data_IF_947467564094
#
_entry.id   IF_947467564094
#
_cell.length_a   1.000
_cell.length_b   1.000
_cell.length_c   1.000
_cell.angle_alpha   90.00
_cell.angle_beta   90.00
_cell.angle_gamma   90.00
#
_symmetry.space_group_name_H-M   'P 1'
#
loop_
_entity.id
_entity.type
_entity.pdbx_description
1 polymer ?
#
# COMPACT_ATOMS: atom_id res chain seq x y z
N UNK A 1 8.68 19.54 24.50
CA UNK A 1 8.01 18.70 23.50
C UNK A 1 8.35 17.62 23.77
N UNK A 2 7.99 16.77 23.97
CA UNK A 2 8.32 15.58 23.46
C UNK A 2 8.40 14.40 22.44
N UNK A 3 9.28 14.04 21.65
CA UNK A 3 9.67 12.79 20.61
C UNK A 3 8.98 11.49 21.29
N UNK A 4 8.15 10.92 20.29
CA UNK A 4 7.55 9.52 20.20
C UNK A 4 8.63 8.64 19.89
N UNK A 5 9.85 8.29 20.77
CA UNK A 5 10.78 6.80 20.16
C UNK A 5 9.77 5.75 19.95
N UNK A 6 9.64 5.09 19.11
CA UNK A 6 9.15 3.98 18.83
C UNK A 6 10.47 2.55 18.38
N UNK A 7 10.71 2.61 19.84
CA UNK A 7 12.48 1.28 20.00
C UNK A 7 11.61 0.09 19.87
N UNK A 8 12.65 -1.14 18.82
CA UNK A 8 12.26 -1.99 19.07
C UNK A 8 12.77 -2.82 20.43
N UNK A 9 11.52 -3.63 20.89
CA UNK A 9 12.02 -4.62 22.21
C UNK A 9 11.37 -5.79 21.98
N UNK A 10 12.03 -6.85 21.53
CA UNK A 10 11.32 -8.52 21.67
C UNK A 10 11.22 -8.27 23.63
N UNK A 11 11.29 -9.49 23.86
CA UNK A 11 11.15 -10.02 25.54
C UNK A 11 11.01 -8.93 26.13
N UNK A 12 9.45 -8.89 26.97
CA UNK A 12 9.37 -9.21 28.43
C UNK A 12 7.76 -8.95 28.46
N UNK A 13 6.91 -10.13 29.25
CA UNK A 13 5.69 -10.08 29.28
C UNK A 13 5.23 -9.31 30.62
N UNK A 14 4.19 -8.10 30.38
CA UNK A 14 3.84 -8.05 31.52
C UNK A 14 2.59 -8.71 31.77
N UNK A 15 2.15 -8.34 33.46
CA UNK A 15 1.13 -9.06 34.21
C UNK A 15 -0.40 -9.06 34.09
N UNK A 16 -0.63 -9.69 33.92
CA UNK A 16 -2.90 -9.57 33.76
C UNK A 16 -3.56 -8.37 33.92
N UNK A 17 -4.57 -7.70 33.21
CA UNK A 17 -5.65 -7.70 33.35
C UNK A 17 -5.78 -6.05 33.20
N UNK A 18 -5.72 -5.86 31.60
CA UNK A 18 -6.95 -5.02 30.80
C UNK A 18 -5.92 -4.93 29.74
N UNK A 19 -6.83 -5.48 28.82
CA UNK A 19 -6.44 -5.58 27.00
C UNK A 19 -7.22 -3.95 26.69
N UNK A 20 -5.66 -3.12 26.80
CA UNK A 20 -6.09 -1.80 25.99
C UNK A 20 -6.27 -2.07 24.39
N UNK A 21 -7.74 -2.51 23.95
CA UNK A 21 -8.13 -2.49 22.98
C UNK A 21 -7.27 -1.23 21.96
N UNK A 22 -6.73 -1.65 20.71
CA UNK A 22 -6.11 -0.72 19.85
C UNK A 22 -7.13 0.17 19.30
N UNK A 23 -6.89 1.23 18.56
CA UNK A 23 -7.62 2.44 18.50
C UNK A 23 -8.49 1.67 16.88
N UNK A 24 -7.65 0.70 16.54
CA UNK A 24 -7.66 -0.09 15.33
C UNK A 24 -8.75 -1.29 15.29
N UNK A 25 -9.28 -1.85 16.37
CA UNK A 25 -10.57 -2.52 16.48
C UNK A 25 -11.39 -2.31 17.17
N UNK A 26 -12.06 -0.51 16.77
CA UNK A 26 -13.03 -0.20 17.27
C UNK A 26 -13.43 0.57 16.39
N UNK A 27 -12.42 0.52 14.85
CA UNK A 27 -13.57 1.39 13.63
C UNK A 27 -13.46 -0.20 12.74
N UNK A 28 -13.46 -1.45 12.91
CA UNK A 28 -14.48 -2.74 12.44
C UNK A 28 -13.36 -2.60 10.78
N UNK A 29 -11.99 -2.37 11.02
CA UNK A 29 -10.72 -2.52 9.82
C UNK A 29 -10.79 -3.95 9.64
N UNK A 30 -11.27 -4.13 7.93
CA UNK A 30 -11.21 -5.29 7.31
C UNK A 30 -9.95 -5.66 6.53
N UNK A 31 -9.23 -4.50 6.08
CA UNK A 31 -7.87 -4.77 5.51
C UNK A 31 -7.32 -3.75 5.51
N UNK A 32 -5.91 -3.42 4.78
CA UNK A 32 -5.10 -2.32 4.47
C UNK A 32 -4.48 -2.59 3.65
N UNK A 33 -3.48 -1.77 3.07
CA UNK A 33 -2.51 -2.10 1.57
C UNK A 33 -1.72 -0.98 0.85
N UNK A 34 -0.79 -1.13 0.69
CA UNK A 34 -0.12 0.20 0.19
C UNK A 34 -0.12 -0.56 -2.25
N UNK A 35 -0.24 0.71 -2.42
CA UNK A 35 0.30 0.76 -3.83
C UNK A 35 1.71 1.64 -4.89
N UNK A 36 2.26 1.92 -5.15
CA UNK A 36 3.18 2.49 -5.56
C UNK A 36 2.59 2.35 -6.71
N UNK A 37 3.16 4.36 -7.18
CA UNK A 37 2.50 4.55 -8.02
C UNK A 37 3.66 5.32 -9.40
N UNK A 38 3.74 4.78 -10.47
CA UNK A 38 4.55 5.41 -11.27
C UNK A 38 4.45 7.03 -11.80
N UNK A 39 3.47 7.68 -11.31
CA UNK A 39 3.28 9.15 -11.51
C UNK A 39 2.67 9.32 -9.97
N UNK A 40 2.69 10.86 -10.43
CA UNK A 40 1.60 12.12 -9.00
C UNK A 40 0.04 11.80 -9.67
N UNK A 41 -0.51 11.32 -9.14
CA UNK A 41 -1.98 11.67 -9.17
C UNK A 41 -2.76 12.43 -7.55
N UNK A 42 -3.59 13.21 -8.36
CA UNK A 42 -4.15 14.62 -7.17
C UNK A 42 -5.12 13.72 -6.15
N UNK A 43 -4.95 14.18 -4.93
CA UNK A 43 -6.52 13.36 -4.24
C UNK A 43 -7.60 13.42 -4.60
N UNK A 44 -7.88 14.08 -5.25
CA UNK A 44 -9.71 14.22 -5.97
C UNK A 44 -9.92 13.11 -6.95
N UNK A 45 -8.66 13.17 -7.91
CA UNK A 45 -8.97 12.09 -8.85
C UNK A 45 -8.98 10.92 -8.04
N UNK A 46 -7.58 10.84 -7.28
CA UNK A 46 -7.41 9.18 -6.58
C UNK A 46 -9.36 8.92 -5.89
N UNK A 47 -9.91 10.01 -4.95
CA UNK A 47 -10.79 9.83 -4.51
C UNK A 47 -12.36 9.38 -5.59
N UNK A 48 -11.80 9.71 -6.76
CA UNK A 48 -13.09 9.97 -7.65
C UNK A 48 -12.95 8.39 -7.94
N UNK A 49 -11.70 7.76 -8.10
CA UNK A 49 -11.14 6.53 -9.08
C UNK A 49 -11.67 5.64 -7.96
N UNK A 50 -11.24 5.90 -6.49
CA UNK A 50 -11.88 5.21 -5.78
C UNK A 50 -13.43 4.52 -5.32
N UNK A 51 -14.05 5.74 -5.58
CA UNK A 51 -15.26 5.65 -5.61
C UNK A 51 -16.46 5.01 -6.78
N UNK A 52 -15.58 5.38 -7.83
CA UNK A 52 -15.78 4.02 -8.82
C UNK A 52 -15.80 2.98 -8.57
N UNK A 53 -15.19 2.25 -8.15
CA UNK A 53 -15.03 0.99 -7.69
C UNK A 53 -15.83 0.37 -5.90
N UNK A 54 -16.49 1.23 -5.59
CA UNK A 54 -17.42 0.95 -3.84
C UNK A 54 -18.92 1.45 -4.48
N UNK A 55 -19.69 0.91 -3.98
CA UNK A 55 -21.23 1.76 -3.51
C UNK A 55 -21.70 2.79 -4.00
N UNK A 56 -22.35 3.73 -4.39
CA UNK A 56 -22.41 5.34 -4.17
C UNK A 56 -22.72 5.64 -3.00
N UNK A 57 -23.21 5.09 -2.04
CA UNK A 57 -23.68 5.72 -0.87
C UNK A 57 -22.79 5.59 0.05
N UNK A 58 -21.42 5.16 0.05
CA UNK A 58 -20.28 4.73 0.51
C UNK A 58 -19.10 6.43 0.15
N UNK A 59 -18.55 6.56 1.49
CA UNK A 59 -17.80 7.90 1.60
C UNK A 59 -16.51 7.24 1.30
N UNK A 60 -15.46 7.83 0.42
CA UNK A 60 -14.19 7.61 0.06
C UNK A 60 -13.47 8.77 0.17
N UNK A 61 -12.53 8.92 1.63
CA UNK A 61 -11.67 9.88 1.75
C UNK A 61 -9.99 9.70 1.46
N UNK A 62 -9.37 10.68 0.35
CA UNK A 62 -8.33 10.68 0.46
C UNK A 62 -7.25 11.84 0.95
N UNK A 63 -6.60 11.67 1.37
CA UNK A 63 -5.57 12.98 1.94
C UNK A 63 -3.75 12.65 1.63
N UNK A 64 -3.26 14.28 1.88
CA UNK A 64 -1.54 14.10 1.26
C UNK A 64 -0.92 13.74 2.86
N UNK A 65 -2.17 14.27 4.03
CA UNK A 65 -1.10 14.63 5.31
C UNK A 65 -2.46 13.35 6.53
N UNK A 66 -1.66 12.92 7.23
CA UNK A 66 -2.10 12.12 8.46
C UNK A 66 -2.71 13.02 9.31
N UNK A 67 -2.65 14.07 9.74
CA UNK A 67 -2.88 15.02 10.61
C UNK A 67 -4.12 15.42 10.41
N UNK A 68 -4.43 15.78 9.24
CA UNK A 68 -5.64 15.79 8.68
C UNK A 68 -6.72 14.61 8.89
N UNK A 69 -6.56 14.01 10.09
CA UNK A 69 -7.65 12.94 10.60
C UNK A 69 -8.73 13.41 10.93
N UNK A 70 -10.06 12.63 10.17
CA UNK A 70 -11.40 12.89 10.10
C UNK A 70 -11.53 11.80 11.63
N UNK A 71 -12.66 12.65 12.64
CA UNK A 71 -12.74 11.72 13.39
C UNK A 71 -13.74 10.57 13.44
N UNK A 72 -14.53 10.29 11.68
CA UNK A 72 -15.25 9.30 11.24
C UNK A 72 -14.66 9.17 9.83
N UNK A 73 -13.95 8.01 9.91
CA UNK A 73 -13.70 7.39 8.66
C UNK A 73 -14.58 7.17 7.79
N UNK A 74 -14.66 7.16 6.09
CA UNK A 74 -15.45 6.82 5.60
C UNK A 74 -15.19 5.60 5.47
N UNK A 75 -16.01 4.85 4.07
CA UNK A 75 -15.66 2.97 3.76
C UNK A 75 -14.45 2.95 3.27
N UNK A 76 -14.11 3.83 2.86
CA UNK A 76 -12.46 3.82 2.05
C UNK A 76 -11.77 4.94 2.81
N UNK A 77 -10.57 4.92 3.13
CA UNK A 77 -9.61 6.11 3.35
C UNK A 77 -8.54 5.75 3.14
N UNK A 78 -7.75 6.56 2.30
CA UNK A 78 -6.36 6.32 1.49
C UNK A 78 -5.34 7.81 1.75
N UNK A 79 -4.00 7.50 1.97
CA UNK A 79 -3.22 8.53 2.44
C UNK A 79 -2.04 8.44 1.49
N UNK A 80 -1.74 9.78 0.54
CA UNK A 80 -0.69 9.81 -0.37
C UNK A 80 0.36 9.96 -0.05
N UNK A 81 1.38 9.28 0.08
CA UNK A 81 2.86 9.72 0.25
C UNK A 81 3.89 9.53 -0.62
N UNK A 82 5.16 9.79 -0.44
CA UNK A 82 6.68 10.22 -1.06
C UNK A 82 7.52 8.95 -0.88
N UNK A 83 7.95 8.16 -2.08
CA UNK A 83 8.59 7.03 -1.78
C UNK A 83 10.46 7.66 -2.50
N UNK A 84 10.62 9.04 -2.39
CA UNK A 84 11.88 8.77 -3.01
C UNK A 84 12.35 8.32 -4.27
N UNK A 85 11.96 7.32 -4.60
CA UNK A 85 12.23 6.49 -6.19
C UNK A 85 11.53 8.09 -7.41
N UNK A 86 12.73 8.34 -7.97
CA UNK A 86 11.77 8.66 -9.35
C UNK A 86 11.07 8.78 -10.37
N UNK A 87 11.10 6.72 -10.39
CA UNK A 87 10.47 5.94 -11.29
C UNK A 87 8.59 5.69 -10.97
N UNK A 88 9.16 5.41 -8.84
CA UNK A 88 7.47 5.57 -8.19
C UNK A 88 7.36 6.14 -7.80
N UNK A 89 7.28 7.47 -7.99
CA UNK A 89 7.08 9.22 -6.54
C UNK A 89 6.18 8.97 -5.68
N UNK A 90 5.62 8.27 -5.96
CA UNK A 90 3.97 8.28 -4.81
C UNK A 90 4.02 6.58 -4.42
N UNK A 91 3.31 6.57 -2.93
CA UNK A 91 2.41 5.66 -2.59
C UNK A 91 1.19 5.93 -1.88
N UNK A 92 -0.02 5.18 -2.07
CA UNK A 92 -1.10 4.95 -1.95
C UNK A 92 -1.07 3.93 -0.66
N UNK A 93 -1.48 4.69 0.28
CA UNK A 93 -1.45 3.64 1.39
C UNK A 93 -3.46 3.59 2.01
N UNK A 94 -3.88 2.70 1.37
CA UNK A 94 -5.70 2.19 1.54
C UNK A 94 -6.01 1.48 2.47
N UNK A 95 -7.14 2.25 2.95
CA UNK A 95 -7.87 1.25 4.55
C UNK A 95 -9.07 1.23 4.62
N UNK A 96 -9.28 -0.08 3.85
CA UNK A 96 -10.91 -0.28 4.23
C UNK A 96 -11.70 -0.71 5.74
N UNK A 97 -12.32 -0.22 5.88
CA UNK A 97 -12.69 0.04 7.13
C UNK A 97 -14.38 -0.65 7.46
N UNK A 98 -14.96 -1.02 6.11
CA UNK A 98 -16.47 -1.73 6.16
C UNK A 98 -16.05 -2.66 5.07
N UNK A 99 -16.48 -4.14 5.15
CA UNK A 99 -16.82 -5.16 4.29
C UNK A 99 -17.88 -4.74 3.51
N UNK A 100 -18.71 -3.56 3.55
CA UNK A 100 -20.02 -3.52 2.47
C UNK A 100 -19.18 -2.65 1.62
N UNK A 101 -17.72 -2.12 1.64
CA UNK A 101 -16.86 -1.55 0.02
C UNK A 101 -17.16 -2.45 -1.02
N UNK A 102 -17.23 -4.13 -0.87
CA UNK A 102 -17.25 -4.60 -2.31
C UNK A 102 -16.39 -4.70 -3.30
N UNK A 103 -14.84 -4.60 -2.56
CA UNK A 103 -13.98 -4.62 -3.60
C UNK A 103 -13.46 -5.96 -3.45
N UNK A 104 -13.87 -7.25 -2.80
CA UNK A 104 -13.78 -8.39 -3.24
C UNK A 104 -12.27 -8.84 -2.15
N UNK A 105 -11.41 -10.02 -2.97
CA UNK A 105 -10.77 -10.38 -2.29
C UNK A 105 -9.43 -9.94 -2.12
N UNK A 106 -9.25 -9.08 -3.56
CA UNK A 106 -8.10 -8.51 -3.93
C UNK A 106 -8.20 -7.25 -4.32
N UNK A 107 -8.02 -6.37 -3.43
CA UNK A 107 -8.84 -4.74 -3.63
C UNK A 107 -7.60 -4.00 -3.88
N UNK A 108 -6.40 -4.59 -3.53
CA UNK A 108 -5.10 -3.51 -4.40
C UNK A 108 -4.45 -3.85 -5.55
N UNK A 109 -4.87 -5.17 -6.16
CA UNK A 109 -4.99 -5.06 -7.56
C UNK A 109 -6.29 -4.21 -8.25
N UNK A 110 -7.52 -4.33 -7.54
CA UNK A 110 -8.71 -4.05 -8.08
C UNK A 110 -8.44 -2.15 -8.81
N UNK A 111 -7.95 -1.71 -7.45
CA UNK A 111 -7.54 -0.09 -7.77
C UNK A 111 -6.42 0.19 -8.40
N UNK A 112 -5.46 -0.75 -8.64
CA UNK A 112 -4.33 -0.60 -9.24
C UNK A 112 -4.50 -0.58 -10.88
N UNK A 113 -5.92 -1.84 -11.17
CA UNK A 113 -6.28 -1.84 -12.30
C UNK A 113 -6.96 -0.52 -12.72
N UNK A 114 -8.10 0.25 -11.63
CA UNK A 114 -8.21 0.92 -11.99
C UNK A 114 -7.97 2.27 -12.29
N UNK A 115 -6.35 2.84 -11.55
CA UNK A 115 -5.88 3.52 -11.72
C UNK A 115 -5.44 3.64 -13.01
N UNK A 116 -4.93 2.84 -13.73
CA UNK A 116 -4.71 2.35 -15.08
C UNK A 116 -5.74 2.53 -16.14
N UNK A 117 -6.77 2.11 -15.59
CA UNK A 117 -7.93 2.63 -17.27
C UNK A 117 -7.70 3.86 -17.10
N UNK A 118 -8.13 4.59 -15.60
CA UNK A 118 -8.33 6.02 -15.21
C UNK A 118 -7.70 6.89 -16.22
N UNK A 119 -6.74 6.68 -15.82
CA UNK A 119 -4.77 7.67 -15.54
C UNK A 119 -3.92 7.49 -16.40
N UNK A 120 -4.26 5.81 -16.87
CA UNK A 120 -2.59 5.36 -17.13
C UNK A 120 -1.45 5.36 -16.02
N UNK A 121 -1.97 5.12 -14.54
CA UNK A 121 -0.66 5.39 -14.18
C UNK A 121 -0.30 4.16 -13.25
N UNK A 122 1.04 3.61 -13.78
CA UNK A 122 1.36 1.79 -13.45
C UNK A 122 1.60 2.02 -11.79
N UNK A 123 1.38 0.40 -11.64
CA UNK A 123 1.30 0.83 -10.07
C UNK A 123 2.49 -0.50 -9.28
N UNK A 124 2.87 -1.20 -8.77
CA UNK A 124 3.66 -1.79 -7.67
C UNK A 124 2.14 -2.31 -6.35
N UNK A 125 1.94 -3.55 -6.13
CA UNK A 125 1.25 -4.20 -5.37
C UNK A 125 1.82 -5.44 -4.41
N UNK A 126 1.33 -5.58 -3.26
CA UNK A 126 1.90 -6.61 -2.91
C UNK A 126 1.87 -7.98 -3.59
N UNK A 127 2.68 -9.00 -3.11
CA UNK A 127 2.45 -10.20 -4.14
C UNK A 127 1.75 -11.28 -3.57
N UNK A 128 0.95 -11.30 -2.74
CA UNK A 128 0.22 -12.01 -2.20
C UNK A 128 -1.37 -12.40 -2.93
N UNK A 129 -1.48 -13.84 -3.51
CA UNK A 129 -1.15 -14.98 -3.27
C UNK A 129 -0.32 -15.48 -4.95
N UNK A 130 0.15 -14.12 -5.49
CA UNK A 130 0.86 -14.87 -6.72
C UNK A 130 2.29 -15.45 -7.22
N UNK A 131 2.86 -14.95 -5.89
CA UNK A 131 4.56 -14.74 -5.70
C UNK A 131 4.93 -16.53 -5.80
N UNK A 132 3.71 -17.41 -5.77
CA UNK A 132 4.15 -18.91 -5.65
C UNK A 132 4.61 -19.31 -4.65
N UNK A 133 5.97 -19.81 -4.81
CA UNK A 133 6.66 -20.96 -3.74
C UNK A 133 7.29 -19.27 -2.55
N UNK A 134 7.30 -18.27 -3.48
CA UNK A 134 8.32 -17.37 -2.88
C UNK A 134 7.57 -16.97 -1.12
N UNK A 135 8.23 -16.45 -0.35
CA UNK A 135 7.87 -15.70 1.25
C UNK A 135 6.97 -14.52 0.46
N UNK A 136 5.26 -14.28 0.72
CA UNK A 136 4.48 -13.01 0.12
C UNK A 136 4.65 -12.48 1.29
N UNK A 137 5.51 -12.15 1.94
CA UNK A 137 5.97 -11.06 2.76
C UNK A 137 7.78 -10.38 2.50
N UNK A 138 8.37 -11.69 1.41
CA UNK A 138 9.40 -10.68 0.81
C UNK A 138 9.31 -9.19 0.05
N UNK A 139 10.05 -8.92 0.49
CA UNK A 139 9.62 -6.82 0.51
C UNK A 139 9.94 -6.30 -0.97
N UNK A 140 11.29 -7.52 -1.35
CA UNK A 140 12.22 -7.22 -2.67
C UNK A 140 11.08 -7.82 -3.85
N UNK A 141 10.20 -8.26 -3.82
CA UNK A 141 8.99 -9.28 -4.58
C UNK A 141 7.65 -7.72 -4.61
N UNK A 142 6.96 -7.49 -5.91
CA UNK A 142 6.09 -6.88 -6.35
C UNK A 142 5.00 -7.44 -7.67
N UNK A 143 3.74 -7.56 -7.25
CA UNK A 143 2.89 -7.41 -8.53
C UNK A 143 3.19 -6.18 -9.34
N UNK A 144 3.84 -6.15 -10.72
CA UNK A 144 3.63 -5.02 -11.40
C UNK A 144 2.86 -5.05 -12.19
N UNK A 145 1.48 -3.85 -12.18
CA UNK A 145 0.49 -3.22 -13.24
C UNK A 145 1.20 -2.57 -14.21
N UNK A 146 2.27 -2.82 -15.14
CA UNK A 146 2.19 -2.20 -16.64
C UNK A 146 1.93 -2.18 -17.71
N UNK A 147 1.14 -1.15 -18.01
CA UNK A 147 0.12 -0.88 -19.48
C UNK A 147 -0.93 -1.72 -19.52
N UNK A 148 -1.28 -2.06 -18.07
CA UNK A 148 -2.35 -2.56 -17.96
C UNK A 148 -2.45 -4.69 -17.91
N UNK A 149 -1.07 -4.49 -17.64
CA UNK A 149 -0.47 -6.26 -17.96
C UNK A 149 0.01 -6.61 -16.28
N UNK A 150 -0.02 -7.73 -15.91
CA UNK A 150 0.50 -8.07 -14.98
C UNK A 150 1.74 -8.91 -14.80
N UNK A 151 2.81 -8.42 -13.97
CA UNK A 151 4.16 -9.33 -13.96
C UNK A 151 4.56 -9.44 -12.43
N UNK A 152 4.80 -10.25 -12.09
CA UNK A 152 6.06 -10.37 -11.37
C UNK A 152 7.36 -9.76 -11.09
N UNK A 153 7.50 -8.61 -10.13
CA UNK A 153 8.94 -7.52 -10.32
C UNK A 153 9.19 -7.66 -9.11
N UNK A 154 11.01 -7.77 -9.60
CA UNK A 154 11.58 -7.59 -8.33
C UNK A 154 12.20 -6.12 -8.05
N UNK A 155 11.73 -5.36 -6.40
CA UNK A 155 12.68 -4.30 -6.42
C UNK A 155 13.85 -4.12 -5.29
N UNK A 156 14.20 -5.21 -5.38
CA UNK A 156 15.75 -5.41 -4.66
C UNK A 156 16.68 -4.65 -5.54
N UNK A 157 17.51 -3.80 -4.73
CA UNK A 157 18.66 -2.76 -5.16
C UNK A 157 17.31 -1.75 -5.69
N UNK A 158 16.69 -1.24 -5.47
CA UNK A 158 15.71 0.00 -5.77
C UNK A 158 15.36 0.90 -4.52
N UNK A 159 15.14 1.86 -4.62
CA UNK A 159 15.19 3.13 -3.60
C UNK A 159 13.95 2.79 -2.88
N UNK A 160 13.12 2.65 -3.33
CA UNK A 160 11.34 1.71 -2.53
C UNK A 160 11.94 0.89 -1.51
N UNK A 161 13.20 0.47 -1.18
CA UNK A 161 13.81 -0.52 -0.37
C UNK A 161 14.79 0.23 0.02
N UNK A 162 15.04 1.47 -0.08
CA UNK A 162 15.47 2.50 0.92
C UNK A 162 16.73 2.08 0.87
N UNK A 163 18.01 3.09 1.17
CA UNK A 163 19.43 2.72 1.07
C UNK A 163 19.71 1.98 2.77
N UNK A 164 19.79 0.97 2.16
CA UNK A 164 20.32 0.11 3.34
C UNK A 164 21.62 -0.58 3.57
N UNK A 165 22.04 -0.70 4.63
CA UNK A 165 23.51 -0.98 4.87
C UNK A 165 23.66 -2.83 5.63
N UNK A 166 24.24 -3.60 4.47
CA UNK A 166 24.68 -5.06 5.46
C UNK A 166 25.80 -5.15 6.48
N UNK A 167 25.80 -3.65 7.13
CA UNK A 167 27.07 -4.01 7.97
C UNK A 167 28.52 -3.46 7.42
N UNK A 168 28.51 -4.01 6.25
CA UNK A 168 29.83 -3.59 5.75
C UNK A 168 30.06 -2.57 4.51
N UNK A 169 28.33 -2.72 4.02
CA UNK A 169 28.65 -1.54 2.63
C UNK A 169 27.37 -0.74 2.64
N UNK A 170 27.07 0.63 1.91
CA UNK A 170 25.49 1.07 2.02
C UNK A 170 25.60 0.94 0.69
N UNK A 171 24.18 -0.19 0.06
CA UNK A 171 23.45 0.04 -0.77
C UNK A 171 22.76 1.55 -1.12
N UNK A 172 22.82 2.00 -2.54
CA UNK A 172 22.14 3.29 -2.39
C UNK A 172 20.93 3.15 -3.30
N UNK A 173 20.42 1.94 -3.39
CA UNK A 173 18.94 1.54 -3.93
C UNK A 173 18.81 2.23 -5.41
N UNK A 174 20.06 2.35 -6.85
CA UNK A 174 19.74 2.74 -7.86
C UNK A 174 19.38 1.80 -9.12
N UNK A 175 18.95 0.83 -8.28
CA UNK A 175 18.61 -0.21 -9.50
C UNK A 175 17.13 0.12 -9.60
N UNK A 176 16.94 0.15 -10.95
CA UNK A 176 15.32 -0.42 -11.79
C UNK A 176 14.60 -1.45 -11.30
N UNK A 177 13.09 -1.67 -11.23
CA UNK A 177 12.34 -2.55 -10.97
C UNK A 177 12.72 -3.33 -12.29
N UNK A 178 12.48 -4.45 -11.90
CA UNK A 178 12.86 -5.41 -13.20
C UNK A 178 11.88 -6.35 -13.02
N UNK A 179 11.03 -6.26 -14.40
CA UNK A 179 10.03 -7.00 -14.46
C UNK A 179 10.55 -9.06 -14.53
N UNK A 180 9.96 -9.83 -14.08
CA UNK A 180 11.03 -10.99 -14.22
C UNK A 180 10.03 -11.77 -15.39
N UNK A 181 8.58 -11.86 -14.98
CA UNK A 181 8.00 -12.78 -15.70
C UNK A 181 6.22 -12.17 -15.83
N UNK A 182 5.61 -12.66 -17.12
CA UNK A 182 4.25 -12.06 -16.82
C UNK A 182 3.35 -13.03 -16.06
N UNK A 183 2.44 -12.26 -15.34
CA UNK A 183 1.13 -12.97 -14.45
C UNK A 183 -0.29 -12.77 -14.75
N UNK A 184 -1.02 -13.90 -14.87
CA UNK A 184 -2.42 -14.02 -14.32
C UNK A 184 -2.64 -13.52 -12.73
N UNK A 185 -3.36 -12.34 -13.16
CA UNK A 185 -3.91 -12.33 -11.68
C UNK A 185 -5.65 -12.51 -12.02
N UNK A 186 -6.51 -12.79 -10.75
CA UNK A 186 -8.11 -12.85 -11.03
C UNK A 186 -8.59 -11.42 -11.48
N UNK A 187 -9.77 -11.09 -11.76
CA UNK A 187 -10.27 -10.07 -12.39
C UNK A 187 -11.35 -9.56 -11.09
#
# INVERSE_FOLDING_TARGET
MRFLEVRNSLTRSPPTGERRRSAAEDFGLSTSFDIMLSKPLAPDDLAAALADLIPPSLRVDVRWDIADLIDEPGALWALVGDTHDPAWPRVLSVLVCREECGLGPYPDLRVAVRLWERFGADALCGTYPFAGERDPNDPYWSLACIGGRWYLASTCGTRLMGPYTDGTRVFPGDEAVRLVRPVAVPE
#
